data_IF_726703865502
#
_entry.id   IF_726703865502
#
_cell.length_a   1.000
_cell.length_b   1.000
_cell.length_c   1.000
_cell.angle_alpha   90.00
_cell.angle_beta   90.00
_cell.angle_gamma   90.00
#
_symmetry.space_group_name_H-M   'P 1'
#
loop_
_entity.id
_entity.type
_entity.pdbx_description
1 polymer ?
#
# COMPACT_ATOMS: atom_id res chain seq x y z
N UNK A 1 -6.63 3.27 12.35
CA UNK A 1 -7.05 2.66 10.86
C UNK A 1 -7.26 3.96 9.84
N UNK A 2 -7.96 5.00 10.36
CA UNK A 2 -8.29 6.33 9.97
C UNK A 2 -6.97 7.33 9.24
N UNK A 3 -6.21 6.93 10.10
CA UNK A 3 -5.20 7.83 9.76
C UNK A 3 -4.14 7.62 8.46
N UNK A 4 -3.75 6.35 8.09
CA UNK A 4 -2.98 6.06 7.11
C UNK A 4 -4.29 6.33 5.54
N UNK A 5 -5.84 5.97 6.16
CA UNK A 5 -6.68 6.32 4.83
C UNK A 5 -6.43 7.46 4.63
N UNK A 6 -6.50 8.84 5.75
CA UNK A 6 -6.81 9.89 5.76
C UNK A 6 -5.22 10.39 4.37
N UNK A 7 -4.56 10.00 5.09
CA UNK A 7 -3.37 10.36 4.25
C UNK A 7 -3.17 9.81 2.95
N UNK A 8 -4.03 8.66 2.49
CA UNK A 8 -3.97 8.28 1.21
C UNK A 8 -5.28 8.98 0.41
N UNK A 9 -5.89 9.61 1.22
CA UNK A 9 -7.01 10.73 0.42
C UNK A 9 -6.86 12.24 0.31
N UNK A 10 -5.56 12.54 0.88
CA UNK A 10 -5.18 13.99 0.32
C UNK A 10 -4.38 14.05 -0.82
N UNK A 11 -4.95 14.81 -1.39
CA UNK A 11 -4.45 15.75 -2.76
C UNK A 11 -3.36 16.09 -2.65
N UNK A 12 -2.17 15.85 -3.31
CA UNK A 12 -0.84 16.45 -3.64
C UNK A 12 -1.11 17.04 -4.88
N UNK A 13 0.25 18.09 -4.81
CA UNK A 13 0.12 18.97 -5.96
C UNK A 13 1.60 18.02 -6.47
N UNK A 14 1.77 17.89 -7.87
CA UNK A 14 3.26 17.10 -8.67
C UNK A 14 3.04 18.09 -9.71
N UNK A 15 4.31 18.55 -9.99
CA UNK A 15 4.73 19.06 -11.35
C UNK A 15 5.05 18.05 -12.61
N UNK A 16 4.50 18.06 -13.56
CA UNK A 16 4.63 17.49 -14.70
C UNK A 16 5.14 17.74 -15.79
N UNK A 17 6.52 17.62 -16.19
CA UNK A 17 6.97 17.88 -17.76
C UNK A 17 6.89 16.58 -18.07
N UNK A 18 6.32 16.87 -19.60
CA UNK A 18 6.03 15.61 -20.34
C UNK A 18 6.45 16.16 -21.73
N UNK A 19 7.36 16.01 -21.75
CA UNK A 19 8.68 16.33 -23.63
C UNK A 19 7.98 15.98 -24.92
N UNK A 20 7.16 14.33 -24.96
CA UNK A 20 6.57 13.99 -25.57
C UNK A 20 5.52 14.64 -26.08
N UNK A 21 4.86 15.77 -25.49
CA UNK A 21 3.50 16.67 -25.58
C UNK A 21 4.14 18.19 -25.33
N UNK A 22 5.16 18.60 -25.12
CA UNK A 22 5.96 20.05 -24.96
C UNK A 22 4.84 20.51 -23.66
N UNK A 23 5.19 20.07 -22.73
CA UNK A 23 3.36 20.39 -22.05
C UNK A 23 4.35 19.99 -20.05
N UNK A 24 4.13 21.55 -19.90
CA UNK A 24 4.43 21.58 -18.35
C UNK A 24 3.31 22.17 -17.49
N UNK A 25 2.49 20.82 -16.60
CA UNK A 25 1.28 21.36 -15.99
C UNK A 25 1.74 20.94 -14.51
N UNK A 26 1.04 21.46 -13.56
CA UNK A 26 0.66 21.00 -12.00
C UNK A 26 -0.51 20.18 -11.61
N UNK A 27 -0.43 18.46 -11.82
CA UNK A 27 -1.37 18.40 -11.10
C UNK A 27 -1.67 18.00 -9.57
N UNK A 28 -3.05 17.74 -9.34
CA UNK A 28 -3.67 17.64 -8.20
C UNK A 28 -4.35 16.35 -8.06
N UNK A 29 -3.69 15.53 -7.65
CA UNK A 29 -4.19 14.04 -7.55
C UNK A 29 -3.68 13.29 -6.22
N UNK A 30 -4.84 12.60 -5.28
CA UNK A 30 -4.75 12.03 -3.87
C UNK A 30 -3.35 10.60 -4.03
N UNK A 31 -3.16 10.84 -3.19
CA UNK A 31 -2.01 9.71 -3.39
C UNK A 31 -2.62 8.47 -3.03
N UNK A 32 -3.39 7.51 -2.98
CA UNK A 32 -4.07 6.44 -3.59
C UNK A 32 -4.16 6.23 -5.33
N UNK A 33 -4.27 7.41 -5.89
CA UNK A 33 -4.64 7.01 -6.91
C UNK A 33 -3.24 7.19 -8.02
N UNK A 34 -2.39 7.91 -7.31
CA UNK A 34 -0.87 8.04 -7.54
C UNK A 34 -0.31 6.84 -7.48
N UNK A 35 -0.77 6.34 -6.44
CA UNK A 35 0.01 4.74 -6.25
C UNK A 35 -0.79 3.55 -6.73
N UNK A 36 -2.35 3.78 -7.24
CA UNK A 36 -2.50 2.93 -8.61
C UNK A 36 -2.00 2.72 -9.82
N UNK A 37 -1.76 4.37 -10.03
CA UNK A 37 -1.54 4.21 -11.80
C UNK A 37 -0.58 3.70 -11.24
N UNK A 38 0.81 4.08 -10.89
CA UNK A 38 2.32 3.67 -10.44
C UNK A 38 2.41 1.84 -10.59
N UNK A 39 1.20 1.49 -9.67
CA UNK A 39 1.21 -0.16 -9.62
C UNK A 39 0.56 -0.72 -10.96
N UNK A 40 -0.19 0.16 -11.40
CA UNK A 40 -0.70 -0.55 -12.86
C UNK A 40 0.11 -0.52 -13.55
N UNK A 41 0.97 0.66 -13.64
CA UNK A 41 1.92 0.99 -14.63
C UNK A 41 3.43 0.00 -14.89
N UNK A 42 3.66 -0.22 -13.50
CA UNK A 42 5.02 -1.01 -13.05
C UNK A 42 4.50 -2.66 -13.29
N UNK A 43 3.23 -3.00 -14.01
CA UNK A 43 2.99 -4.59 -14.16
C UNK A 43 2.64 -5.26 -15.55
N UNK A 44 2.53 -3.78 -16.21
CA UNK A 44 1.64 -4.26 -17.52
C UNK A 44 2.45 -3.29 -18.53
N UNK A 45 2.27 -3.79 -19.84
CA UNK A 45 2.79 -2.86 -21.23
C UNK A 45 1.94 -2.02 -20.65
N UNK A 46 2.54 -0.61 -21.11
CA UNK A 46 1.52 0.63 -21.56
C UNK A 46 0.36 0.47 -22.46
N UNK A 47 0.62 -0.47 -23.35
CA UNK A 47 -0.25 -0.75 -24.12
C UNK A 47 -1.82 -1.63 -23.96
N UNK A 48 -1.61 -2.03 -22.84
CA UNK A 48 -2.45 -2.91 -22.05
C UNK A 48 -3.52 -2.11 -20.78
N UNK A 49 -2.87 -0.76 -20.45
CA UNK A 49 -2.91 0.29 -19.79
C UNK A 49 -4.12 1.15 -20.13
N UNK A 50 -4.80 1.08 -20.92
CA UNK A 50 -6.28 2.28 -21.40
C UNK A 50 -6.79 2.84 -20.51
N UNK A 51 -7.70 1.97 -19.24
CA UNK A 51 -8.18 2.68 -18.37
C UNK A 51 -6.55 3.71 -17.03
N UNK A 52 -5.23 3.44 -17.66
CA UNK A 52 -4.89 4.07 -16.99
C UNK A 52 -4.62 5.63 -18.06
N UNK A 53 -4.67 5.57 -19.12
CA UNK A 53 -4.70 6.61 -20.15
C UNK A 53 -6.01 7.57 -19.67
N UNK A 54 -7.24 6.90 -19.69
CA UNK A 54 -8.54 7.89 -18.89
C UNK A 54 -8.07 8.35 -17.64
N UNK A 55 -7.65 7.56 -16.81
CA UNK A 55 -7.33 8.47 -15.44
C UNK A 55 -6.63 9.88 -15.95
N UNK A 56 -5.08 9.28 -16.75
CA UNK A 56 -4.34 10.68 -16.51
C UNK A 56 -4.83 11.47 -17.45
N UNK A 57 -5.74 11.04 -18.68
CA UNK A 57 -6.34 12.30 -19.65
C UNK A 57 -7.45 12.73 -18.66
N UNK A 58 -7.88 12.57 -18.03
CA UNK A 58 -8.92 13.27 -16.52
C UNK A 58 -8.29 14.34 -15.85
N UNK A 59 -6.79 13.76 -15.26
CA UNK A 59 -6.02 14.56 -14.91
C UNK A 59 -5.60 15.95 -15.59
N UNK A 60 -4.94 15.39 -16.83
CA UNK A 60 -4.76 16.45 -17.60
C UNK A 60 -5.70 17.67 -17.66
N UNK A 61 -6.70 16.84 -17.94
CA UNK A 61 -8.19 17.96 -18.24
C UNK A 61 -8.54 18.80 -17.11
N UNK A 62 -8.29 18.25 -15.69
CA UNK A 62 -8.87 18.87 -14.57
C UNK A 62 -8.00 20.23 -14.25
N UNK A 63 -6.32 19.69 -14.70
CA UNK A 63 -5.77 20.46 -14.53
C UNK A 63 -5.49 22.11 -16.14
N UNK A 64 -6.93 21.57 -16.76
CA UNK A 64 -6.89 22.91 -17.79
C UNK A 64 -6.26 22.45 -19.09
N UNK A 65 -5.49 21.07 -19.27
CA UNK A 65 -5.10 20.80 -20.37
C UNK A 65 -5.90 19.49 -21.32
N UNK A 66 -6.25 19.72 -22.02
CA UNK A 66 -7.07 18.81 -23.19
C UNK A 66 -5.71 18.24 -24.47
N UNK A 67 -6.23 17.07 -23.91
CA UNK A 67 -5.46 15.74 -24.44
C UNK A 67 -6.05 14.92 -25.03
N UNK A 68 -5.88 14.31 -26.31
CA UNK A 68 -6.56 13.05 -26.50
C UNK A 68 -6.06 12.10 -26.06
N UNK A 69 -7.21 10.61 -25.77
CA UNK A 69 -6.86 9.16 -25.45
C UNK A 69 -5.36 8.78 -25.88
N UNK A 70 -5.26 8.60 -27.08
CA UNK A 70 -3.83 8.61 -27.33
C UNK A 70 -2.81 9.50 -26.96
N UNK A 71 -2.80 10.78 -26.90
CA UNK A 71 -1.34 11.25 -26.11
C UNK A 71 -1.79 11.17 -25.20
N UNK A 72 -2.45 10.86 -24.48
CA UNK A 72 -2.46 10.28 -22.29
C UNK A 72 -1.38 8.92 -22.55
N UNK A 73 -1.77 7.93 -23.87
CA UNK A 73 -1.21 6.56 -23.95
C UNK A 73 -0.07 7.12 -24.29
N UNK A 74 1.05 8.20 -25.19
CA UNK A 74 1.77 8.32 -25.23
C UNK A 74 2.67 8.79 -24.02
N UNK A 75 2.49 9.12 -22.88
CA UNK A 75 3.04 10.25 -21.52
C UNK A 75 2.83 9.26 -20.93
N UNK A 76 3.01 8.06 -20.78
CA UNK A 76 2.41 6.81 -19.55
C UNK A 76 4.11 6.48 -19.18
N UNK A 77 4.65 6.81 -19.80
CA UNK A 77 6.38 6.27 -19.57
C UNK A 77 6.84 7.17 -18.81
N UNK A 78 6.43 8.08 -19.30
CA UNK A 78 6.82 9.68 -18.55
C UNK A 78 6.35 10.24 -17.47
N UNK A 79 5.03 9.67 -17.26
CA UNK A 79 4.19 10.15 -15.70
C UNK A 79 4.56 9.12 -15.00
N UNK A 80 4.96 7.58 -15.50
CA UNK A 80 5.54 6.58 -14.50
C UNK A 80 7.17 6.85 -14.07
N UNK A 81 7.65 7.38 -14.91
CA UNK A 81 8.90 8.10 -14.29
C UNK A 81 8.39 8.78 -12.97
N UNK A 82 8.03 9.88 -13.16
CA UNK A 82 7.52 10.91 -12.36
C UNK A 82 6.94 10.67 -11.29
N UNK A 83 5.74 9.80 -11.63
CA UNK A 83 5.48 9.54 -10.24
C UNK A 83 6.13 8.25 -9.33
N UNK A 84 6.79 7.60 -9.84
CA UNK A 84 7.08 6.44 -9.19
C UNK A 84 8.86 7.12 -8.76
N UNK A 85 9.24 7.71 -9.39
CA UNK A 85 11.23 8.07 -8.89
C UNK A 85 11.11 8.94 -7.86
N UNK A 86 9.86 10.20 -8.01
CA UNK A 86 9.98 10.95 -7.20
C UNK A 86 9.34 10.67 -6.04
N UNK A 87 7.74 10.73 -6.67
CA UNK A 87 6.42 10.70 -5.53
C UNK A 87 6.51 9.85 -4.58
N UNK A 88 6.61 8.06 -5.06
CA UNK A 88 6.02 7.08 -4.51
C UNK A 88 7.53 7.10 -3.62
N UNK A 89 8.94 7.03 -4.40
CA UNK A 89 10.14 7.14 -3.82
C UNK A 89 10.25 7.68 -2.50
N UNK A 90 9.61 9.22 -2.42
CA UNK A 90 9.16 9.78 -1.69
C UNK A 90 8.82 9.37 0.02
N UNK A 91 7.50 8.90 -0.81
CA UNK A 91 6.83 8.26 0.21
C UNK A 91 6.54 6.92 0.92
N UNK A 92 7.37 6.26 0.01
CA UNK A 92 7.98 4.52 0.82
C UNK A 92 8.24 4.39 1.67
N UNK A 93 9.16 5.30 2.96
CA UNK A 93 9.30 5.42 4.09
C UNK A 93 8.14 5.93 4.77
N UNK A 94 6.79 6.53 4.29
CA UNK A 94 6.20 7.37 5.51
C UNK A 94 5.10 5.70 4.98
N UNK A 95 4.97 5.25 4.41
CA UNK A 95 3.83 4.09 3.72
C UNK A 95 4.69 2.81 4.73
N UNK A 96 5.55 2.80 4.73
CA UNK A 96 6.53 1.63 5.43
C UNK A 96 6.16 1.96 7.18
N UNK A 97 5.83 3.12 7.62
CA UNK A 97 5.75 3.39 9.03
C UNK A 97 3.98 3.48 9.07
N UNK A 98 3.06 3.66 8.20
CA UNK A 98 1.88 3.33 8.39
C UNK A 98 1.94 1.65 8.38
N UNK A 99 2.18 1.04 7.57
CA UNK A 99 2.16 -0.33 7.47
C UNK A 99 2.70 -1.10 8.62
N UNK A 100 3.93 -0.85 9.46
CA UNK A 100 4.62 -1.17 10.55
C UNK A 100 3.45 -1.12 11.72
N UNK A 101 3.13 -0.09 11.39
CA UNK A 101 1.83 0.52 12.87
C UNK A 101 0.39 -0.58 13.03
N UNK A 102 0.06 -0.90 11.33
CA UNK A 102 -1.10 -1.77 11.12
C UNK A 102 -0.36 -3.43 11.37
N UNK A 103 0.61 -3.57 11.31
CA UNK A 103 1.36 -4.89 11.54
C UNK A 103 1.19 -5.20 12.88
N UNK A 104 1.49 -4.42 13.51
CA UNK A 104 1.85 -4.23 14.75
C UNK A 104 0.32 -4.09 15.90
N UNK A 105 -0.79 -3.40 15.40
CA UNK A 105 -1.86 -3.20 15.59
C UNK A 105 -2.82 -4.57 15.70
N UNK A 106 -2.34 -5.41 14.45
CA UNK A 106 -2.95 -6.73 14.26
C UNK A 106 -2.72 -7.48 15.44
N UNK A 107 -0.71 -7.75 15.51
CA UNK A 107 -0.11 -8.50 16.47
C UNK A 107 -0.71 -8.13 17.63
N UNK A 108 -1.32 -6.65 18.57
CA UNK A 108 -1.14 -6.31 19.48
C UNK A 108 -2.92 -6.84 19.79
N UNK A 109 -3.51 -6.74 18.97
CA UNK A 109 -5.04 -7.24 18.96
C UNK A 109 -5.23 -8.43 19.54
N UNK A 110 -4.61 -9.46 18.40
CA UNK A 110 -4.48 -10.95 18.39
C UNK A 110 -3.57 -11.96 19.80
N UNK A 111 -2.87 -10.93 20.01
CA UNK A 111 -1.90 -11.08 21.46
C UNK A 111 -2.77 -12.17 22.59
N UNK A 112 -4.07 -11.41 23.25
CA UNK A 112 -4.60 -12.02 24.33
C UNK A 112 -5.26 -13.40 23.82
N UNK A 113 -5.64 -13.33 22.19
CA UNK A 113 -5.70 -14.69 21.54
C UNK A 113 -5.32 -16.03 21.19
N UNK A 114 -4.02 -15.61 21.08
CA UNK A 114 -2.87 -16.24 21.20
C UNK A 114 -2.62 -16.48 22.40
N UNK A 115 -2.31 -15.97 23.62
CA UNK A 115 -1.98 -16.22 25.25
C UNK A 115 -2.85 -17.37 25.70
N UNK A 116 -4.37 -17.09 25.28
CA UNK A 116 -5.35 -18.07 25.82
C UNK A 116 -5.00 -19.34 25.09
N UNK A 117 -5.13 -19.11 24.08
CA UNK A 117 -5.09 -20.40 23.12
C UNK A 117 -3.47 -21.46 23.23
N UNK A 118 -2.67 -20.85 23.13
CA UNK A 118 -1.20 -21.40 23.33
C UNK A 118 -1.04 -22.52 24.27
N UNK A 119 -1.06 -23.66 23.93
CA UNK A 119 -0.59 -24.69 25.10
C UNK A 119 1.07 -25.49 24.63
N UNK A 120 1.95 -25.40 25.10
CA UNK A 120 3.28 -26.12 25.05
C UNK A 120 2.91 -27.39 25.03
N UNK A 121 3.88 -28.67 24.75
CA UNK A 121 3.66 -29.99 25.16
C UNK A 121 4.58 -30.03 26.56
N UNK A 122 4.09 -30.81 27.04
CA UNK A 122 4.49 -30.69 28.44
C UNK A 122 5.85 -31.97 28.71
N UNK A 123 6.06 -32.38 27.73
CA UNK A 123 7.32 -33.53 27.65
C UNK A 123 8.62 -32.76 26.80
N UNK A 124 8.77 -31.19 27.26
CA UNK A 124 9.89 -30.49 27.31
C UNK A 124 10.50 -30.75 25.69
N UNK A 125 9.62 -30.89 25.06
CA UNK A 125 9.75 -30.72 23.32
C UNK A 125 9.19 -29.22 22.70
N UNK A 126 9.59 -28.66 21.90
CA UNK A 126 9.43 -27.44 21.32
C UNK A 126 7.75 -27.80 20.61
N UNK A 127 7.04 -29.02 20.80
CA UNK A 127 5.81 -28.83 20.57
C UNK A 127 4.95 -28.68 20.81
N UNK A 128 3.98 -27.94 20.25
CA UNK A 128 2.92 -26.90 20.69
C UNK A 128 1.86 -27.50 19.78
N UNK A 129 0.45 -26.71 20.71
CA UNK A 129 -0.99 -26.85 20.16
C UNK A 129 -1.64 -25.45 20.64
N UNK A 130 -2.69 -25.00 19.50
CA UNK A 130 -3.76 -23.91 19.71
C UNK A 130 -5.12 -24.86 20.46
N UNK A 131 -5.66 -24.07 21.31
CA UNK A 131 -6.62 -24.78 22.00
C UNK A 131 -7.99 -23.77 21.26
N UNK A 132 -8.74 -24.44 19.59
CA UNK A 132 -9.14 -23.53 18.87
C UNK A 132 -11.02 -23.01 19.85
N UNK A 133 -11.27 -22.37 19.11
CA UNK A 133 -12.68 -21.75 20.12
C UNK A 133 -13.65 -23.05 19.35
N UNK A 134 -14.92 -23.33 20.41
CA UNK A 134 -15.62 -24.38 20.72
C UNK A 134 -16.56 -24.31 19.34
N UNK A 135 -16.52 -22.57 18.57
CA UNK A 135 -17.42 -22.75 17.71
C UNK A 135 -16.85 -22.67 16.38
N UNK A 136 -15.73 -23.32 16.60
CA UNK A 136 -14.90 -23.26 15.21
C UNK A 136 -14.95 -24.99 14.86
N UNK A 137 -15.78 -25.15 14.28
CA UNK A 137 -16.12 -27.01 13.80
C UNK A 137 -15.40 -27.82 12.72
N UNK A 138 -15.34 -26.41 11.53
CA UNK A 138 -14.67 -26.42 9.98
C UNK A 138 -13.71 -26.79 9.97
N UNK A 139 -12.84 -27.68 9.55
CA UNK A 139 -11.38 -28.07 9.42
C UNK A 139 -11.00 -26.99 8.58
N UNK A 140 -11.28 -26.18 7.44
CA UNK A 140 -10.68 -24.94 6.96
C UNK A 140 -10.86 -24.09 7.76
N UNK A 141 -11.45 -23.94 8.62
CA UNK A 141 -11.60 -22.63 9.47
C UNK A 141 -10.27 -22.94 10.67
N UNK A 142 -10.37 -23.99 10.93
CA UNK A 142 -9.20 -24.29 12.44
C UNK A 142 -7.87 -24.06 11.53
N UNK A 143 -7.95 -24.76 10.50
CA UNK A 143 -6.60 -24.41 9.39
C UNK A 143 -6.04 -22.82 9.13
N UNK A 144 -7.31 -21.75 9.01
CA UNK A 144 -6.85 -20.47 9.30
C UNK A 144 -6.65 -20.21 9.94
N UNK A 145 -7.28 -20.48 11.57
CA UNK A 145 -7.28 -20.03 12.92
C UNK A 145 -5.19 -20.86 13.28
N UNK A 146 -5.15 -21.86 13.10
CA UNK A 146 -3.81 -22.35 13.42
C UNK A 146 -2.61 -21.50 12.39
N UNK A 147 -2.95 -21.20 11.49
CA UNK A 147 -1.98 -19.89 10.28
C UNK A 147 -1.83 -18.84 11.22
N UNK A 148 -3.11 -17.83 11.39
CA UNK A 148 -3.30 -17.17 12.21
C UNK A 148 -2.41 -16.67 13.37
N UNK A 149 -2.61 -17.86 14.46
CA UNK A 149 -2.10 -17.95 15.76
C UNK A 149 -0.68 -18.36 15.46
N UNK A 150 -0.04 -19.30 14.55
CA UNK A 150 1.41 -18.99 13.86
C UNK A 150 1.70 -17.63 13.86
N UNK A 151 1.33 -16.57 12.90
CA UNK A 151 1.83 -15.33 12.03
C UNK A 151 1.88 -14.79 13.57
N UNK A 152 0.81 -14.45 14.88
CA UNK A 152 1.10 -13.96 15.43
C UNK A 152 2.29 -14.87 16.60
N UNK A 153 2.75 -15.91 16.55
CA UNK A 153 3.94 -16.08 17.43
C UNK A 153 4.94 -15.88 16.82
N UNK A 154 5.12 -15.67 15.66
CA UNK A 154 6.61 -14.80 14.69
C UNK A 154 6.44 -13.77 15.41
N UNK A 155 5.47 -12.79 15.02
CA UNK A 155 5.14 -11.92 15.30
C UNK A 155 5.63 -10.76 13.88
N UNK A 156 5.98 -9.28 13.98
CA UNK A 156 6.68 -8.14 13.67
C UNK A 156 7.85 -8.43 12.79
N UNK A 157 8.66 -8.39 11.71
CA UNK A 157 9.11 -8.43 11.48
C UNK A 157 10.61 -7.09 11.28
N UNK A 158 9.95 -6.71 11.80
CA UNK A 158 10.31 -4.67 12.88
C UNK A 158 9.84 -4.41 13.47
N UNK A 159 10.63 -3.91 14.59
CA UNK A 159 10.28 -2.84 15.32
C UNK A 159 9.61 -1.87 15.28
N UNK A 160 8.61 -1.35 16.25
CA UNK A 160 8.10 0.01 15.85
C UNK A 160 9.08 0.87 15.17
N UNK A 161 8.50 1.99 14.71
CA UNK A 161 9.50 3.04 14.00
C UNK A 161 8.59 4.10 13.25
N UNK A 162 9.73 5.23 13.20
CA UNK A 162 8.86 6.24 13.12
C UNK A 162 10.14 6.86 12.33
N UNK A 163 9.26 7.62 10.96
CA UNK A 163 10.02 8.28 9.79
C UNK A 163 10.20 9.73 10.32
N UNK A 164 11.32 10.15 9.91
CA UNK A 164 11.95 11.46 10.44
C UNK A 164 10.53 12.46 9.41
N UNK A 165 10.36 13.98 10.27
CA UNK A 165 9.31 14.78 10.05
C UNK A 165 10.13 15.33 8.15
N UNK A 166 11.15 15.24 7.88
CA UNK A 166 11.81 15.63 6.40
C UNK A 166 11.35 15.26 5.88
N UNK A 167 11.04 13.58 6.01
CA UNK A 167 10.85 12.89 4.50
C UNK A 167 9.37 13.17 4.84
N UNK A 168 8.18 13.87 5.50
CA UNK A 168 7.21 13.65 5.55
C UNK A 168 6.59 15.19 4.92
N UNK A 169 7.72 16.08 4.56
CA UNK A 169 6.92 17.56 4.61
C UNK A 169 7.05 18.16 2.82
N UNK A 170 7.62 17.29 1.60
CA UNK A 170 7.65 17.85 0.77
C UNK A 170 6.64 17.50 -0.45
N UNK A 171 5.53 16.52 -0.25
CA UNK A 171 4.01 16.36 -1.03
C UNK A 171 3.17 16.10 0.14
#
# INVERSE_FOLDING_TARGET
MEAFADWLHVEIAVDLWLPSLDLEVEVHIPRHLLLKIVGTLSKHNSLRSVGVAEELQRLLQKAGKTVELYQAMLVQEEIFEIFHDNVCAYHASTIAEFLNGLSWGIQNYLKPEYSRSFTPADDGTPRYRFQYPKQLENSYAKSCYWNLMNHVRSGPIFEPFTVTKHLKGRY
#
